data_IF_760884389389
#
_entry.id   IF_760884389389
#
_cell.length_a   1.000
_cell.length_b   1.000
_cell.length_c   1.000
_cell.angle_alpha   90.00
_cell.angle_beta   90.00
_cell.angle_gamma   90.00
#
_symmetry.space_group_name_H-M   'P 1'
#
loop_
_entity.id
_entity.type
_entity.pdbx_description
1 polymer ?
#
# COMPACT_ATOMS: atom_id res chain seq x y z
N UNK A 1 -18.06 -2.63 19.06
CA UNK A 1 -18.29 -1.26 17.86
C UNK A 1 -18.75 -1.71 16.37
N UNK A 2 -19.58 -1.20 15.58
CA UNK A 2 -19.71 -1.04 14.18
C UNK A 2 -18.24 -0.70 13.73
N UNK A 3 -17.54 -1.03 12.78
CA UNK A 3 -16.67 0.10 12.10
C UNK A 3 -17.08 1.28 11.56
N UNK A 4 -16.47 1.81 10.88
CA UNK A 4 -17.17 3.13 10.68
C UNK A 4 -16.93 3.38 9.59
N UNK A 5 -15.69 2.67 8.71
CA UNK A 5 -14.73 3.16 7.62
C UNK A 5 -15.43 2.08 6.51
N UNK A 6 -15.89 3.11 5.19
CA UNK A 6 -16.30 2.14 4.05
C UNK A 6 -15.23 1.89 2.79
N UNK A 7 -14.87 0.78 3.24
CA UNK A 7 -13.85 0.34 2.39
C UNK A 7 -13.87 -0.23 1.57
N UNK A 8 -15.18 -0.20 0.74
CA UNK A 8 -15.43 -1.34 -0.52
C UNK A 8 -15.81 -2.93 -0.03
N UNK A 9 -16.20 -3.56 -0.97
CA UNK A 9 -16.83 -5.16 -0.80
C UNK A 9 -16.08 -6.07 -0.70
N UNK A 10 -14.57 -5.65 -1.18
CA UNK A 10 -13.32 -6.74 -1.51
C UNK A 10 -13.10 -7.77 -0.41
N UNK A 11 -13.18 -9.09 -1.00
CA UNK A 11 -12.56 -9.81 0.54
C UNK A 11 -11.83 -10.40 -0.44
N UNK A 12 -10.99 -11.59 0.11
CA UNK A 12 -9.98 -12.18 -0.18
C UNK A 12 -10.26 -13.75 0.73
N UNK A 13 -11.05 -14.89 0.50
CA UNK A 13 -10.98 -15.48 1.26
C UNK A 13 -9.68 -16.51 1.86
N UNK A 14 -9.75 -16.66 3.28
CA UNK A 14 -8.36 -17.45 3.63
C UNK A 14 -8.84 -18.69 4.97
N UNK A 15 -8.10 -19.35 5.15
CA UNK A 15 -8.60 -20.23 6.30
C UNK A 15 -8.51 -19.63 7.73
N UNK A 16 -9.97 -19.41 7.64
CA UNK A 16 -10.22 -18.81 8.97
C UNK A 16 -11.51 -19.81 9.83
N UNK A 17 -12.01 -19.78 10.64
CA UNK A 17 -13.11 -20.29 11.24
C UNK A 17 -14.54 -19.18 11.37
N UNK A 18 -13.98 -18.15 11.28
CA UNK A 18 -14.75 -17.00 11.72
C UNK A 18 -15.48 -16.23 10.96
N UNK A 19 -16.62 -16.10 9.94
CA UNK A 19 -16.77 -15.40 9.00
C UNK A 19 -16.51 -13.87 9.54
N UNK A 20 -16.87 -13.43 10.96
CA UNK A 20 -16.14 -12.27 11.65
C UNK A 20 -14.85 -12.05 11.36
N UNK A 21 -13.93 -12.58 11.58
CA UNK A 21 -12.50 -12.75 11.01
C UNK A 21 -11.91 -13.07 9.73
N UNK A 22 -13.07 -13.35 9.21
CA UNK A 22 -12.45 -12.95 7.58
C UNK A 22 -12.87 -11.13 7.17
N UNK A 23 -13.78 -10.93 7.90
CA UNK A 23 -14.23 -9.29 7.93
C UNK A 23 -13.09 -8.59 7.95
N UNK A 24 -12.52 -8.86 9.52
CA UNK A 24 -11.59 -7.84 9.89
C UNK A 24 -10.28 -8.20 8.92
N UNK A 25 -9.93 -9.29 8.58
CA UNK A 25 -8.78 -10.09 7.68
C UNK A 25 -9.10 -9.12 6.46
N UNK A 26 -10.32 -9.04 5.81
CA UNK A 26 -10.43 -8.31 4.64
C UNK A 26 -10.17 -6.87 4.74
N UNK A 27 -10.76 -6.13 5.67
CA UNK A 27 -10.14 -4.79 5.86
C UNK A 27 -8.67 -4.49 6.48
N UNK A 28 -7.91 -5.74 6.90
CA UNK A 28 -6.47 -5.40 6.90
C UNK A 28 -5.54 -5.03 5.83
N UNK A 29 -6.29 -6.16 5.17
CA UNK A 29 -5.73 -5.79 3.73
C UNK A 29 -6.19 -5.00 2.70
N UNK A 30 -7.26 -4.50 3.14
CA UNK A 30 -7.71 -3.52 2.01
C UNK A 30 -6.77 -1.58 2.70
N UNK A 31 -6.45 -2.10 4.35
CA UNK A 31 -5.69 -0.55 4.25
C UNK A 31 -4.22 -0.72 4.24
N UNK A 32 -3.59 -2.27 3.89
CA UNK A 32 -2.42 -2.61 3.35
C UNK A 32 -2.40 -2.11 1.79
N UNK A 33 -3.56 -2.37 1.23
CA UNK A 33 -3.48 -1.08 0.03
C UNK A 33 -3.18 -0.13 -0.08
N UNK A 34 -4.16 0.29 0.67
CA UNK A 34 -4.23 1.76 1.25
C UNK A 34 -2.58 2.49 1.87
N UNK A 35 -2.05 2.13 1.68
CA UNK A 35 -1.11 2.35 2.60
C UNK A 35 -1.07 3.37 3.94
N UNK A 36 -2.03 2.17 5.02
CA UNK A 36 -2.47 3.20 6.28
C UNK A 36 -2.02 1.65 6.62
N UNK A 37 -0.73 1.57 7.22
CA UNK A 37 -0.17 0.10 7.83
C UNK A 37 -0.37 0.16 9.13
N UNK A 38 -0.76 1.04 10.19
CA UNK A 38 -1.12 1.20 11.73
C UNK A 38 -2.51 0.29 11.43
N UNK A 39 -3.34 1.45 10.72
CA UNK A 39 -4.90 0.41 11.03
C UNK A 39 -4.81 -0.66 10.21
N UNK A 40 -3.94 -1.42 9.30
CA UNK A 40 -4.20 -2.72 8.76
C UNK A 40 -3.75 -3.65 10.11
N UNK A 41 -3.10 -3.01 10.80
CA UNK A 41 -1.91 -4.09 12.25
C UNK A 41 -3.27 -4.27 12.96
N UNK A 42 -4.31 -3.12 13.60
CA UNK A 42 -5.08 -2.88 14.13
C UNK A 42 -6.29 -4.44 13.45
N UNK A 43 -6.63 -4.07 12.82
CA UNK A 43 -7.60 -4.92 12.02
C UNK A 43 -7.02 -6.35 12.05
N UNK A 44 -5.65 -6.77 11.67
CA UNK A 44 -5.35 -8.05 11.89
C UNK A 44 -5.37 -8.57 13.17
N UNK A 45 -4.94 -7.99 13.83
CA UNK A 45 -5.10 -7.80 15.66
C UNK A 45 -6.41 -8.38 16.07
N UNK A 46 -7.44 -8.02 15.57
CA UNK A 46 -9.37 -7.97 15.47
C UNK A 46 -9.02 -9.73 15.33
N UNK A 47 -8.70 -9.60 13.68
CA UNK A 47 -8.70 -11.01 13.24
C UNK A 47 -8.47 -12.24 14.07
N UNK A 48 -6.96 -11.75 14.25
CA UNK A 48 -6.01 -13.03 15.00
C UNK A 48 -7.00 -13.13 17.06
N UNK A 49 -7.98 -12.26 17.49
CA UNK A 49 -8.34 -12.01 18.33
C UNK A 49 -9.33 -13.23 18.34
N UNK A 50 -10.42 -13.05 17.28
CA UNK A 50 -11.26 -13.77 17.10
C UNK A 50 -10.90 -15.01 16.88
N UNK A 51 -10.14 -15.44 16.04
CA UNK A 51 -9.34 -16.40 15.35
C UNK A 51 -8.03 -16.95 15.46
N UNK A 52 -7.59 -17.26 16.70
CA UNK A 52 -6.08 -17.13 16.79
C UNK A 52 -5.22 -18.87 16.25
N UNK A 53 -6.25 -19.18 15.28
CA UNK A 53 -5.63 -20.12 14.43
C UNK A 53 -5.42 -19.89 12.83
N UNK A 54 -6.30 -18.51 12.55
CA UNK A 54 -5.35 -17.78 11.42
C UNK A 54 -4.38 -17.42 10.91
N UNK A 55 -3.97 -18.41 10.59
CA UNK A 55 -2.16 -18.18 9.96
C UNK A 55 -2.22 -16.69 9.05
N UNK A 56 -3.05 -16.53 8.48
CA UNK A 56 -3.26 -15.18 7.24
C UNK A 56 -3.15 -13.73 8.57
N UNK A 57 -3.78 -14.28 9.28
CA UNK A 57 -4.13 -12.58 10.78
C UNK A 57 -2.39 -12.77 11.19
N UNK A 58 -1.77 -13.23 11.45
CA UNK A 58 -0.52 -13.36 11.61
C UNK A 58 0.32 -12.76 10.58
N UNK A 59 0.59 -13.33 9.44
CA UNK A 59 0.96 -12.97 8.50
C UNK A 59 0.58 -11.28 7.72
N UNK A 60 -0.89 -10.93 7.78
CA UNK A 60 -1.17 -9.35 7.76
C UNK A 60 -0.59 -8.66 8.76
N UNK A 61 -0.35 -9.00 9.67
CA UNK A 61 0.14 -8.12 11.19
C UNK A 61 1.26 -7.87 10.77
N UNK A 62 2.63 -9.18 10.39
CA UNK A 62 3.86 -9.09 10.18
C UNK A 62 4.16 -8.41 8.60
N UNK A 63 3.19 -8.10 7.22
CA UNK A 63 3.26 -7.50 6.12
C UNK A 63 2.89 -5.81 6.36
N UNK A 64 2.17 -5.52 7.19
CA UNK A 64 1.53 -4.12 7.26
C UNK A 64 2.96 -3.25 8.43
N UNK A 65 3.12 -4.72 9.19
CA UNK A 65 4.41 -3.88 10.07
C UNK A 65 5.60 -3.57 9.50
N UNK A 66 6.04 -4.15 7.88
CA UNK A 66 7.16 -4.29 7.41
C UNK A 66 7.18 -3.09 6.70
N UNK A 67 8.33 -2.84 5.77
CA UNK A 67 8.92 -1.69 5.03
C UNK A 67 7.78 -1.97 3.70
N UNK A 68 7.20 -0.53 3.13
CA UNK A 68 6.68 -0.33 2.09
C UNK A 68 7.33 0.62 0.76
N UNK A 69 6.62 1.04 -0.10
CA UNK A 69 6.80 1.77 -1.40
C UNK A 69 7.08 3.41 -0.56
N UNK A 70 6.32 3.44 0.60
CA UNK A 70 6.45 4.88 0.62
C UNK A 70 7.68 4.90 2.45
N UNK A 71 7.91 4.06 2.99
CA UNK A 71 8.43 3.45 4.04
C UNK A 71 9.36 2.83 3.94
N UNK A 72 10.54 3.10 3.32
CA UNK A 72 11.55 1.77 3.34
C UNK A 72 12.18 2.13 4.91
N UNK A 73 13.04 0.79 5.18
CA UNK A 73 13.61 0.77 6.23
C UNK A 73 14.75 1.83 6.43
N UNK A 74 15.25 2.69 5.33
CA UNK A 74 16.16 3.51 5.43
C UNK A 74 15.41 5.17 5.93
N UNK A 75 14.03 5.49 5.97
CA UNK A 75 13.67 6.73 6.31
C UNK A 75 12.58 6.25 7.81
N UNK A 76 13.04 4.46 8.06
CA UNK A 76 12.60 4.65 9.55
C UNK A 76 13.55 5.05 10.41
N UNK A 77 13.28 5.22 11.93
CA UNK A 77 13.87 5.61 13.01
C UNK A 77 14.50 4.25 13.43
N UNK A 78 15.61 4.32 14.31
CA UNK A 78 15.96 2.85 14.96
C UNK A 78 15.02 2.11 15.68
N UNK A 79 14.20 3.61 16.80
CA UNK A 79 12.73 2.77 17.21
C UNK A 79 11.73 2.46 16.58
N UNK A 80 11.81 2.49 15.49
CA UNK A 80 10.75 2.00 14.14
C UNK A 80 11.21 1.12 13.94
N UNK A 81 12.35 1.11 13.33
CA UNK A 81 13.19 -0.40 12.83
C UNK A 81 12.87 -1.64 13.85
N UNK A 82 13.18 -1.35 15.07
CA UNK A 82 12.92 -2.36 15.87
C UNK A 82 11.41 -2.55 16.31
N UNK A 83 10.41 -1.95 16.54
CA UNK A 83 9.12 -2.79 16.66
C UNK A 83 9.01 -3.14 15.29
N UNK A 84 9.14 -2.48 14.36
CA UNK A 84 8.86 -3.05 13.21
C UNK A 84 9.25 -4.71 12.82
N UNK A 85 10.57 -4.92 13.22
CA UNK A 85 11.30 -6.22 13.51
C UNK A 85 10.91 -6.99 14.39
N UNK A 86 10.36 -6.79 15.72
CA UNK A 86 10.02 -7.60 16.52
C UNK A 86 8.96 -8.09 16.49
N UNK A 87 8.20 -6.78 15.65
CA UNK A 87 6.30 -6.97 15.88
C UNK A 87 6.09 -8.17 14.27
N UNK A 88 7.18 -7.71 13.14
CA UNK A 88 6.62 -8.48 11.94
C UNK A 88 7.42 -10.17 12.18
N UNK A 89 8.56 -10.20 12.69
CA UNK A 89 9.48 -11.17 13.03
C UNK A 89 8.78 -12.50 13.72
N UNK A 90 7.92 -11.99 15.07
CA UNK A 90 7.29 -13.05 15.75
C UNK A 90 6.19 -13.22 15.22
N UNK A 91 5.29 -12.09 14.23
CA UNK A 91 4.04 -12.48 14.00
C UNK A 91 4.29 -13.71 12.93
N UNK A 92 5.55 -13.37 12.03
CA UNK A 92 5.96 -14.53 11.31
C UNK A 92 5.80 -15.57 10.85
N UNK A 93 6.78 -15.90 12.61
CA UNK A 93 6.76 -17.05 12.86
C UNK A 93 5.60 -17.69 13.56
N UNK A 94 4.77 -16.79 14.01
CA UNK A 94 2.79 -17.44 14.89
C UNK A 94 2.39 -18.10 13.62
N UNK A 95 2.40 -17.48 12.09
CA UNK A 95 2.24 -17.86 11.12
C UNK A 95 2.36 -19.37 10.53
N UNK A 96 3.63 -19.03 10.74
CA UNK A 96 4.47 -20.09 10.05
C UNK A 96 4.39 -21.52 11.16
N UNK A 97 3.78 -21.55 12.32
CA UNK A 97 3.84 -22.27 13.21
C UNK A 97 2.18 -23.00 13.40
N UNK A 98 1.61 -21.91 12.57
CA UNK A 98 -0.11 -22.45 12.59
C UNK A 98 0.08 -23.53 10.88
N UNK A 99 0.62 -23.43 10.35
CA UNK A 99 0.39 -24.00 8.62
C UNK A 99 0.57 -25.69 9.18
N UNK A 100 -0.86 -25.68 8.85
CA UNK A 100 -1.15 -27.68 8.53
C UNK A 100 -1.90 -27.15 7.60
N UNK A 101 -2.06 -28.11 6.69
CA UNK A 101 -2.92 -28.32 5.58
C UNK A 101 -3.50 -27.20 5.02
N UNK A 102 -2.64 -25.91 4.94
CA UNK A 102 -3.15 -25.18 4.28
C UNK A 102 -3.32 -25.30 2.94
N UNK A 103 -4.39 -24.23 2.16
CA UNK A 103 -4.08 -23.79 0.82
C UNK A 103 -2.70 -23.52 0.20
N UNK A 104 -2.12 -23.96 -0.82
CA UNK A 104 -1.14 -24.00 -1.28
C UNK A 104 -0.62 -22.18 -1.13
N UNK A 105 -1.24 -21.25 -1.46
CA UNK A 105 -1.43 -20.16 -1.76
C UNK A 105 -0.84 -19.36 -0.42
N UNK A 106 -1.72 -19.54 0.50
CA UNK A 106 -1.63 -19.39 1.88
C UNK A 106 0.03 -19.81 2.31
N UNK A 107 -0.28 -20.76 2.25
CA UNK A 107 1.21 -21.06 2.40
C UNK A 107 2.62 -20.67 1.72
N UNK A 108 2.44 -20.44 0.43
CA UNK A 108 3.30 -19.20 -0.13
C UNK A 108 3.64 -18.08 0.18
N UNK A 109 2.87 -17.38 0.38
CA UNK A 109 2.71 -15.74 1.48
C UNK A 109 3.49 -15.66 2.58
N UNK A 110 3.09 -16.83 3.11
CA UNK A 110 3.46 -16.85 4.54
C UNK A 110 4.93 -17.45 4.77
N UNK A 111 5.21 -17.98 3.66
CA UNK A 111 7.32 -18.80 3.58
C UNK A 111 7.66 -17.45 2.48
N UNK A 112 6.84 -16.55 1.83
CA UNK A 112 7.83 -15.58 1.07
C UNK A 112 7.74 -14.32 2.08
N UNK A 113 7.20 -14.22 2.76
CA UNK A 113 7.52 -13.09 3.63
C UNK A 113 8.33 -13.00 4.92
N UNK A 114 8.08 -14.42 5.35
CA UNK A 114 9.34 -14.94 6.42
C UNK A 114 10.85 -14.75 5.84
N UNK A 115 11.01 -14.49 4.28
CA UNK A 115 12.16 -14.27 3.89
C UNK A 115 12.53 -12.47 4.06
N UNK A 116 11.30 -11.73 4.94
CA UNK A 116 11.64 -10.26 4.84
C UNK A 116 11.81 -10.17 5.88
N UNK A 117 11.68 -10.79 7.51
CA UNK A 117 11.61 -10.95 8.50
C UNK A 117 12.88 -12.31 9.02
N UNK A 118 13.82 -12.47 8.73
CA UNK A 118 14.43 -13.11 9.21
C UNK A 118 15.53 -13.14 11.15
N UNK A 119 14.79 -12.03 11.25
CA UNK A 119 15.51 -12.20 12.67
C UNK A 119 14.73 -11.00 13.51
N UNK A 120 13.93 -10.62 14.52
CA UNK A 120 13.94 -9.74 15.56
C UNK A 120 15.00 -8.62 16.07
N UNK A 121 16.30 -9.34 15.82
CA UNK A 121 17.38 -8.06 15.97
C UNK A 121 17.39 -6.64 14.84
N UNK A 122 18.11 -5.58 15.15
CA UNK A 122 17.99 -4.58 14.26
C UNK A 122 19.68 -5.25 13.87
N UNK A 123 19.63 -5.21 12.47
CA UNK A 123 20.83 -5.24 11.55
C UNK A 123 21.34 -3.83 10.63
N UNK A 124 22.75 -4.09 10.07
CA UNK A 124 22.57 -3.09 8.85
C UNK A 124 21.89 -3.09 8.07
N UNK A 125 21.46 -1.22 7.75
CA UNK A 125 20.65 -1.54 6.86
C UNK A 125 20.78 -2.23 5.07
N UNK A 126 21.75 -2.66 5.10
CA UNK A 126 22.25 -3.43 3.55
C UNK A 126 21.60 -4.82 3.69
N UNK A 127 21.87 -5.25 5.40
CA UNK A 127 21.24 -6.61 5.45
C UNK A 127 19.58 -6.70 5.33
N UNK A 128 18.91 -5.29 5.90
CA UNK A 128 17.41 -5.33 5.43
C UNK A 128 17.40 -5.12 4.05
N UNK A 129 17.57 -4.50 3.36
CA UNK A 129 17.64 -4.46 1.80
C UNK A 129 18.00 -6.06 1.34
N UNK A 130 18.66 -6.58 1.98
CA UNK A 130 19.30 -8.17 1.50
C UNK A 130 17.67 -9.05 1.95
N UNK A 131 16.87 -8.57 2.62
CA UNK A 131 15.95 -9.35 3.48
C UNK A 131 14.90 -8.63 2.11
N UNK A 132 14.31 -7.51 1.89
CA UNK A 132 13.59 -7.43 0.97
C UNK A 132 13.68 -7.95 -0.86
N UNK A 133 15.15 -8.48 -1.08
CA UNK A 133 15.61 -9.09 -1.55
C UNK A 133 14.87 -10.23 -1.91
N UNK A 134 15.28 -10.74 -0.63
CA UNK A 134 15.00 -12.29 -0.76
C UNK A 134 13.52 -12.36 -0.72
N UNK A 135 12.55 -11.24 -0.57
CA UNK A 135 11.04 -11.48 -0.15
C UNK A 135 10.78 -11.37 -1.51
N UNK A 136 11.31 -10.63 -2.35
CA UNK A 136 11.27 -10.36 -3.48
C UNK A 136 11.18 -11.47 -4.10
N UNK A 137 11.99 -12.13 -4.46
CA UNK A 137 12.40 -13.43 -4.90
C UNK A 137 11.43 -14.92 -4.66
N UNK A 138 11.38 -14.40 -3.56
CA UNK A 138 10.05 -15.80 -3.33
C UNK A 138 8.58 -15.07 -3.44
N UNK A 139 8.46 -13.83 -3.93
CA UNK A 139 7.19 -13.74 -4.34
C UNK A 139 7.04 -13.92 -6.07
N UNK A 140 8.68 -13.65 -6.70
CA UNK A 140 8.52 -14.39 -8.16
C UNK A 140 8.06 -15.60 -7.95
N UNK A 141 8.43 -16.74 -7.31
CA UNK A 141 8.13 -18.04 -7.43
C UNK A 141 6.32 -18.01 -6.84
N UNK A 142 5.87 -17.68 -6.03
CA UNK A 142 4.29 -17.65 -5.72
C UNK A 142 3.93 -16.68 -6.59
N UNK A 143 4.23 -16.16 -7.26
CA UNK A 143 3.33 -15.57 -8.46
C UNK A 143 3.24 -16.36 -9.67
N UNK A 144 4.69 -17.40 -9.71
CA UNK A 144 5.00 -18.21 -11.03
C UNK A 144 3.96 -19.12 -11.14
N UNK A 145 3.64 -19.67 -9.53
CA UNK A 145 3.00 -20.73 -9.19
C UNK A 145 1.21 -20.57 -9.13
N UNK A 146 0.95 -19.13 -9.27
CA UNK A 146 -0.43 -18.67 -8.86
C UNK A 146 -0.42 -17.33 -10.00
N UNK A 147 -0.35 -17.76 -11.60
CA UNK A 147 -0.29 -16.72 -11.84
C UNK A 147 -1.39 -15.38 -12.26
N UNK A 148 -2.74 -16.25 -11.92
CA UNK A 148 -3.88 -15.41 -11.86
C UNK A 148 -4.86 -15.11 -11.09
N UNK A 149 -3.90 -15.40 -9.43
CA UNK A 149 -4.53 -14.81 -8.12
C UNK A 149 -4.13 -13.28 -8.16
N UNK A 150 -5.23 -12.60 -8.18
CA UNK A 150 -4.95 -11.17 -8.26
C UNK A 150 -4.33 -10.21 -7.23
N UNK A 151 -4.69 -10.78 -5.82
CA UNK A 151 -3.53 -10.05 -4.98
C UNK A 151 -2.33 -10.93 -4.77
N UNK A 152 -1.49 -12.28 -4.77
CA UNK A 152 -0.71 -12.25 -5.24
C UNK A 152 0.04 -11.61 -6.77
N UNK A 153 -0.48 -11.34 -7.74
CA UNK A 153 -0.03 -10.31 -8.63
C UNK A 153 0.09 -8.43 -7.78
N UNK A 154 -0.89 -8.26 -7.04
CA UNK A 154 -0.63 -7.08 -6.37
C UNK A 154 0.51 -6.98 -5.70
N UNK A 155 0.58 -7.88 -4.84
CA UNK A 155 1.53 -7.97 -3.75
C UNK A 155 3.21 -8.42 -4.36
N UNK A 156 3.45 -9.01 -5.28
CA UNK A 156 4.41 -9.46 -6.30
C UNK A 156 4.79 -7.91 -6.35
N UNK A 157 3.67 -7.14 -7.28
CA UNK A 157 4.21 -6.26 -7.46
C UNK A 157 4.79 -5.07 -6.60
N UNK A 158 4.30 -5.00 -5.17
CA UNK A 158 4.60 -4.57 -4.08
C UNK A 158 6.22 -4.62 -3.70
N UNK A 159 6.34 -5.94 -3.81
CA UNK A 159 7.72 -6.90 -3.16
C UNK A 159 8.85 -6.10 -4.26
N UNK A 160 8.21 -6.14 -5.11
CA UNK A 160 9.57 -5.86 -6.40
C UNK A 160 10.11 -4.44 -6.26
N UNK A 161 8.71 -3.43 -6.45
CA UNK A 161 8.79 -1.92 -6.15
C UNK A 161 9.66 -1.91 -5.04
N UNK A 162 9.08 -1.92 -4.16
CA UNK A 162 9.96 -1.80 -2.60
C UNK A 162 11.54 -1.80 -2.60
N UNK A 163 11.99 -2.45 -3.59
CA UNK A 163 13.52 -3.48 -3.59
C UNK A 163 13.37 -1.25 -3.86
N UNK A 164 13.09 -0.64 -5.03
CA UNK A 164 14.08 0.67 -5.60
C UNK A 164 12.80 1.92 -5.16
N UNK A 165 12.54 2.28 -4.04
CA UNK A 165 11.50 3.10 -4.03
C UNK A 165 11.14 4.74 -4.35
N UNK A 166 11.36 4.73 -5.16
CA UNK A 166 10.68 6.20 -6.09
C UNK A 166 11.87 6.51 -6.96
N UNK A 167 12.44 5.29 -7.51
CA UNK A 167 13.91 4.91 -8.21
C UNK A 167 13.23 3.99 -9.65
N UNK A 168 11.93 3.74 -9.65
CA UNK A 168 11.90 3.11 -10.55
C UNK A 168 12.06 3.37 -12.34
N UNK A 169 11.62 4.50 -12.44
CA UNK A 169 12.72 5.30 -13.25
C UNK A 169 14.16 6.43 -13.37
N UNK A 170 14.44 6.48 -14.35
CA UNK A 170 15.41 7.38 -14.74
C UNK A 170 14.78 8.33 -15.41
N UNK A 171 14.26 9.77 -14.80
CA UNK A 171 13.43 10.51 -15.41
C UNK A 171 13.86 11.44 -16.43
N UNK A 172 15.84 11.18 -16.51
CA UNK A 172 16.03 12.30 -17.18
C UNK A 172 16.17 11.76 -18.85
N UNK A 173 16.47 10.16 -18.35
CA UNK A 173 16.77 9.86 -19.41
C UNK A 173 15.79 9.09 -19.92
N UNK A 174 14.37 9.16 -19.32
CA UNK A 174 13.31 8.37 -19.77
C UNK A 174 13.17 6.82 -19.64
N UNK A 175 14.51 6.33 -18.99
CA UNK A 175 14.34 4.66 -19.37
C UNK A 175 13.85 4.09 -18.10
N UNK A 176 13.20 3.23 -17.53
CA UNK A 176 13.76 1.72 -16.47
C UNK A 176 15.06 2.57 -15.87
N UNK A 177 14.68 2.48 -14.44
CA UNK A 177 16.77 2.50 -13.93
C UNK A 177 17.13 1.32 -13.51
N UNK A 178 18.24 1.41 -13.90
CA UNK A 178 19.20 0.16 -13.29
C UNK A 178 19.19 -0.44 -12.12
N UNK A 179 18.70 -1.81 -12.07
CA UNK A 179 18.34 -2.22 -11.19
C UNK A 179 17.00 -2.39 -10.30
N UNK A 180 16.34 -1.51 -10.88
CA UNK A 180 14.49 -1.63 -10.58
C UNK A 180 14.17 -2.97 -12.07
N UNK A 181 12.63 -3.40 -11.11
CA UNK A 181 12.53 -4.60 -11.68
C UNK A 181 11.01 -3.79 -12.41
N UNK A 182 11.38 -2.76 -12.97
CA UNK A 182 9.98 -1.87 -13.20
C UNK A 182 9.38 -2.45 -14.61
N UNK A 183 10.18 -2.81 -15.56
CA UNK A 183 9.49 -3.52 -17.05
C UNK A 183 8.65 -4.88 -16.56
N UNK A 184 9.52 -5.95 -15.44
CA UNK A 184 9.02 -7.29 -14.98
C UNK A 184 7.23 -6.72 -14.22
N UNK A 185 7.68 -5.71 -13.56
CA UNK A 185 6.42 -4.96 -12.49
C UNK A 185 5.47 -4.64 -13.60
N UNK A 186 5.72 -3.74 -14.72
CA UNK A 186 4.70 -3.46 -15.66
C UNK A 186 4.05 -4.48 -16.14
N UNK A 187 4.85 -5.70 -16.73
CA UNK A 187 4.11 -6.72 -17.51
C UNK A 187 3.23 -7.35 -16.92
N UNK A 188 3.70 -7.91 -15.81
CA UNK A 188 2.56 -8.42 -14.45
C UNK A 188 1.45 -7.94 -13.84
N UNK A 189 1.50 -6.60 -13.78
CA UNK A 189 0.56 -5.84 -13.58
C UNK A 189 -0.45 -6.00 -15.05
N UNK A 190 -0.08 -5.14 -16.10
CA UNK A 190 -0.75 -5.36 -17.49
C UNK A 190 -1.75 -6.33 -17.74
N UNK A 191 -0.67 -7.87 -17.49
CA UNK A 191 -1.38 -8.89 -17.74
C UNK A 191 -2.49 -9.30 -16.79
N UNK A 192 -2.53 -8.98 -15.07
CA UNK A 192 -3.30 -9.15 -14.19
C UNK A 192 -4.72 -8.25 -14.56
N UNK A 193 -4.32 -7.13 -15.21
CA UNK A 193 -4.95 -6.30 -15.41
C UNK A 193 -6.41 -6.66 -16.97
N UNK A 194 -5.56 -7.29 -18.16
CA UNK A 194 -5.99 -7.87 -19.29
C UNK A 194 -6.74 -9.09 -18.31
N UNK A 195 -6.35 -10.04 -17.36
CA UNK A 195 -7.09 -11.27 -16.84
C UNK A 195 -8.43 -10.48 -16.31
N UNK A 196 -8.55 -9.69 -15.41
CA UNK A 196 -9.54 -9.06 -15.24
C UNK A 196 -10.57 -8.72 -16.06
N UNK A 197 -9.99 -8.00 -17.23
CA UNK A 197 -10.75 -7.46 -17.88
C UNK A 197 -11.44 -8.43 -19.23
N UNK A 198 -10.84 -9.39 -19.35
CA UNK A 198 -10.97 -10.60 -20.31
C UNK A 198 -12.34 -11.34 -19.69
N UNK A 199 -11.94 -11.56 -18.27
CA UNK A 199 -13.08 -12.50 -17.37
C UNK A 199 -14.45 -11.75 -16.71
N UNK A 200 -13.94 -10.28 -16.86
CA UNK A 200 -15.34 -8.78 -16.59
C UNK A 200 -15.10 -9.17 -14.59
N UNK A 201 -14.17 -9.43 -14.53
CA UNK A 201 -13.77 -9.49 -13.21
C UNK A 201 -14.32 -8.24 -12.31
N UNK A 202 -14.64 -8.10 -11.05
CA UNK A 202 -14.47 -6.50 -10.56
C UNK A 202 -12.73 -5.98 -10.41
N UNK A 203 -12.76 -5.08 -11.08
CA UNK A 203 -11.52 -3.75 -10.28
C UNK A 203 -10.86 -4.61 -8.59
N UNK A 204 -9.20 -4.95 -9.29
CA UNK A 204 -8.66 -5.28 -7.81
C UNK A 204 -7.90 -4.04 -7.33
N UNK A 205 -8.07 -3.91 -5.97
CA UNK A 205 -7.55 -2.22 -5.39
C UNK A 205 -5.65 -2.23 -5.89
N UNK A 206 -5.59 -3.11 -4.92
CA UNK A 206 -3.89 -3.46 -4.72
C UNK A 206 -3.26 -3.67 -6.63
N UNK A 207 -3.92 -4.02 -7.49
CA UNK A 207 -3.51 -3.66 -8.77
C UNK A 207 -3.11 -2.22 -9.26
N UNK A 208 -4.69 -1.75 -9.26
CA UNK A 208 -4.55 -0.57 -9.85
C UNK A 208 -3.81 0.40 -9.32
N UNK A 209 -3.54 0.07 -7.54
CA UNK A 209 -2.47 1.22 -6.91
C UNK A 209 -1.86 1.01 -7.41
N UNK A 210 -0.85 0.03 -7.54
CA UNK A 210 0.58 -0.48 -7.99
C UNK A 210 0.99 -0.09 -9.26
N UNK A 211 0.12 -0.15 -10.25
CA UNK A 211 0.24 0.10 -11.55
C UNK A 211 0.02 1.60 -11.35
N UNK A 212 -0.42 2.69 -11.15
CA UNK A 212 -0.31 3.93 -10.96
C UNK A 212 1.05 4.26 -10.28
N UNK A 213 1.49 3.90 -9.12
CA UNK A 213 2.60 4.33 -8.95
C UNK A 213 4.23 3.49 -10.16
N UNK A 214 3.73 2.57 -10.47
CA UNK A 214 4.84 1.74 -11.16
C UNK A 214 4.65 2.94 -12.75
N UNK A 215 3.74 3.54 -12.69
CA UNK A 215 3.87 4.68 -14.02
C UNK A 215 3.90 6.21 -14.01
N UNK A 216 3.80 6.36 -12.56
CA UNK A 216 3.44 7.71 -12.29
C UNK A 216 4.71 8.51 -12.98
N UNK A 217 5.93 8.10 -12.81
CA UNK A 217 7.39 8.50 -13.45
C UNK A 217 7.70 8.24 -14.30
N UNK A 218 6.81 7.41 -15.26
CA UNK A 218 7.48 6.46 -16.67
C UNK A 218 7.64 8.01 -17.81
N UNK A 219 8.07 7.53 -18.60
CA UNK A 219 7.76 8.46 -20.51
C UNK A 219 6.15 8.51 -20.80
N UNK A 220 5.11 7.17 -20.42
CA UNK A 220 3.71 7.11 -20.51
C UNK A 220 3.21 6.74 -19.43
N UNK A 221 2.65 8.00 -18.73
CA UNK A 221 2.28 7.77 -17.76
C UNK A 221 0.62 7.75 -18.21
N UNK A 222 0.07 8.18 -19.26
CA UNK A 222 -1.35 8.10 -19.43
C UNK A 222 -2.00 6.91 -19.70
N UNK A 223 -0.82 5.67 -19.82
CA UNK A 223 -1.02 4.17 -19.77
C UNK A 223 -2.12 3.80 -18.77
N UNK A 224 -1.62 4.69 -17.89
CA UNK A 224 -2.66 4.33 -16.37
C UNK A 224 -4.03 4.90 -16.44
N UNK A 225 -4.21 6.34 -16.91
CA UNK A 225 -5.25 6.43 -16.93
C UNK A 225 -6.49 6.19 -16.67
N UNK A 226 -6.58 4.75 -17.55
CA UNK A 226 -8.14 3.54 -17.36
C UNK A 226 -8.19 3.35 -15.93
N UNK A 227 -6.72 3.16 -15.74
CA UNK A 227 -6.77 2.52 -13.98
C UNK A 227 -7.35 3.42 -13.09
N UNK A 228 -6.76 4.64 -13.65
CA UNK A 228 -6.64 5.69 -12.37
C UNK A 228 -8.11 6.02 -12.61
N UNK A 229 -8.99 6.09 -13.21
CA UNK A 229 -10.79 6.49 -13.34
C UNK A 229 -11.60 5.17 -12.71
N UNK A 230 -10.85 3.79 -12.85
CA UNK A 230 -11.06 2.66 -12.14
C UNK A 230 -10.90 2.88 -10.78
N UNK A 231 -9.68 3.42 -10.32
CA UNK A 231 -9.14 2.93 -8.71
C UNK A 231 -10.52 4.40 -8.22
N UNK A 232 -10.84 5.30 -8.22
CA UNK A 232 -11.39 6.53 -7.67
C UNK A 232 -13.15 5.96 -7.31
N UNK A 233 -13.12 5.99 -6.54
CA UNK A 233 -14.71 5.63 -5.78
C UNK A 233 -14.71 3.58 -5.14
N UNK A 234 -13.54 2.86 -5.45
CA UNK A 234 -13.61 1.54 -5.14
C UNK A 234 -13.28 1.55 -3.04
N UNK A 235 -12.59 2.26 -2.47
CA UNK A 235 -12.43 2.62 -1.34
C UNK A 235 -12.78 3.79 -0.53
N UNK A 236 -13.75 4.37 -0.66
CA UNK A 236 -14.22 5.58 0.00
C UNK A 236 -13.54 6.51 1.00
N UNK A 237 -13.32 5.78 1.69
CA UNK A 237 -12.35 5.90 3.06
C UNK A 237 -11.08 5.75 3.35
N UNK A 238 -10.62 4.87 2.73
CA UNK A 238 -9.48 5.27 1.90
C UNK A 238 -8.50 6.06 1.48
N UNK A 239 -8.00 6.90 2.26
CA UNK A 239 -7.46 8.84 1.34
C UNK A 239 -6.27 8.37 0.79
N UNK A 240 -5.02 7.35 0.78
CA UNK A 240 -4.28 7.17 0.01
C UNK A 240 -4.86 7.06 -1.23
N UNK A 241 -6.05 5.63 -1.49
CA UNK A 241 -5.96 5.34 -2.61
C UNK A 241 -7.12 6.33 -3.21
N UNK A 242 -7.76 6.91 -2.60
CA UNK A 242 -8.50 8.05 -3.25
C UNK A 242 -7.38 9.24 -4.13
N UNK A 243 -6.31 9.67 -3.28
CA UNK A 243 -5.50 10.65 -3.87
C UNK A 243 -4.35 9.56 -5.02
N UNK A 244 -4.22 8.23 -5.03
CA UNK A 244 -3.37 7.55 -6.17
C UNK A 244 -3.88 8.17 -7.30
N UNK A 245 -4.83 8.37 -7.70
CA UNK A 245 -5.69 8.92 -9.02
C UNK A 245 -4.66 10.41 -9.43
N UNK A 246 -4.71 11.32 -8.21
CA UNK A 246 -4.03 12.45 -8.57
C UNK A 246 -2.51 12.52 -9.19
N UNK A 247 -1.82 11.47 -8.89
CA UNK A 247 -0.64 11.26 -9.26
C UNK A 247 -0.32 11.37 -10.69
N UNK A 248 -1.77 10.60 -11.67
CA UNK A 248 -1.89 10.47 -12.83
C UNK A 248 -2.23 11.65 -13.74
N UNK A 249 -3.31 12.12 -13.24
CA UNK A 249 -3.62 13.20 -13.03
C UNK A 249 -3.17 14.59 -13.70
N UNK A 250 -2.18 14.60 -12.87
CA UNK A 250 -1.59 15.68 -12.55
C UNK A 250 -0.50 16.00 -13.41
N UNK A 251 0.31 14.46 -13.90
CA UNK A 251 1.10 14.81 -14.86
C UNK A 251 0.44 14.51 -16.27
N UNK A 252 -0.44 14.02 -16.51
CA UNK A 252 -1.41 13.80 -17.76
C UNK A 252 -2.39 15.18 -18.41
N UNK A 253 -2.13 16.67 -17.06
CA UNK A 253 -3.01 17.79 -17.32
C UNK A 253 -4.47 18.08 -17.52
N UNK A 254 -5.11 16.71 -16.52
CA UNK A 254 -6.13 16.57 -15.85
C UNK A 254 -6.23 17.66 -14.61
N UNK A 255 -6.00 18.24 -14.54
CA UNK A 255 -5.69 19.18 -12.79
C UNK A 255 -7.07 19.32 -12.21
N UNK A 256 -8.34 19.55 -12.94
CA UNK A 256 -9.68 19.41 -12.61
C UNK A 256 -10.07 17.85 -12.09
N UNK A 257 -9.77 17.02 -12.31
CA UNK A 257 -9.66 15.70 -11.87
C UNK A 257 -8.69 15.18 -11.50
N UNK A 258 -7.54 15.43 -10.74
CA UNK A 258 -6.95 15.77 -9.66
C UNK A 258 -7.43 16.38 -8.54
N UNK A 259 -7.96 17.92 -8.63
CA UNK A 259 -8.49 18.54 -7.63
C UNK A 259 -9.63 17.74 -7.16
N UNK A 260 -10.72 17.36 -8.04
CA UNK A 260 -11.93 16.25 -7.63
C UNK A 260 -11.45 15.20 -6.10
N UNK A 261 -10.55 14.31 -7.15
CA UNK A 261 -9.94 13.34 -6.09
C UNK A 261 -9.03 13.66 -5.02
N UNK A 262 -8.52 14.93 -4.96
CA UNK A 262 -7.98 15.35 -4.04
C UNK A 262 -8.57 15.60 -2.69
N UNK A 263 -9.94 16.04 -3.17
CA UNK A 263 -11.35 16.53 -2.01
C UNK A 263 -11.84 15.19 -1.68
N UNK A 264 -11.48 14.05 -2.19
CA UNK A 264 -12.14 13.19 -1.48
C UNK A 264 -11.18 12.23 -0.93
N UNK A 265 -9.80 12.31 -0.70
CA UNK A 265 -8.83 11.66 -0.26
C UNK A 265 -8.64 12.50 1.29
N UNK A 266 -8.17 14.05 1.35
CA UNK A 266 -8.80 14.97 2.21
C UNK A 266 -10.22 14.82 3.13
N UNK A 267 -10.82 14.55 2.54
CA UNK A 267 -12.44 13.97 3.15
C UNK A 267 -12.15 12.86 4.40
N UNK A 268 -11.56 11.81 3.31
CA UNK A 268 -11.59 10.28 3.69
C UNK A 268 -10.11 10.80 5.29
N UNK A 269 -9.50 11.47 4.89
CA UNK A 269 -8.34 12.10 5.78
C UNK A 269 -8.61 12.57 7.15
N UNK A 270 -9.79 13.40 6.77
CA UNK A 270 -10.20 14.22 8.25
C UNK A 270 -10.94 12.83 8.83
N UNK A 271 -11.52 12.50 8.37
CA UNK A 271 -12.99 11.24 9.05
C UNK A 271 -11.42 9.96 10.01
N UNK A 272 -10.04 9.35 9.85
CA UNK A 272 -9.46 8.93 10.07
C UNK A 272 -8.71 9.75 11.42
N UNK A 273 -8.31 11.13 11.49
CA UNK A 273 -8.10 11.72 12.11
C UNK A 273 -8.63 11.89 13.02
N UNK A 274 -10.08 11.79 13.12
CA UNK A 274 -10.76 11.63 14.10
C UNK A 274 -11.05 10.35 14.79
N UNK A 275 -10.37 9.42 14.62
CA UNK A 275 -10.23 8.22 15.47
C UNK A 275 -8.79 7.83 15.73
N UNK A 276 -8.08 8.45 15.02
CA UNK A 276 -6.16 8.17 15.06
C UNK A 276 -5.42 9.40 16.06
N UNK A 277 -6.38 10.44 15.82
CA UNK A 277 -5.18 11.69 16.14
C UNK A 277 -4.05 12.43 14.97
N UNK A 278 -3.43 13.07 16.06
CA UNK A 278 -2.31 13.67 15.08
C UNK A 278 -1.14 13.03 14.95
N UNK A 279 -0.83 12.13 16.03
CA UNK A 279 0.89 11.86 16.23
C UNK A 279 0.92 10.19 15.51
N UNK A 280 0.86 10.35 14.47
CA UNK A 280 0.99 9.03 13.90
C UNK A 280 1.55 9.23 12.97
N UNK A 281 2.46 8.04 11.42
CA UNK A 281 3.26 8.64 10.73
C UNK A 281 1.76 8.77 9.47
N UNK A 282 0.66 8.54 9.46
CA UNK A 282 -0.08 8.52 8.35
C UNK A 282 -0.49 10.20 7.97
N UNK A 283 0.22 10.88 8.82
CA UNK A 283 0.12 12.93 9.41
C UNK A 283 0.80 13.07 7.54
N UNK A 284 2.02 12.10 7.17
CA UNK A 284 2.49 12.18 6.42
C UNK A 284 2.00 12.07 4.42
N UNK A 285 1.04 11.14 4.97
CA UNK A 285 -0.02 11.02 4.07
C UNK A 285 -0.54 12.04 3.78
N UNK A 286 -1.44 12.55 4.87
CA UNK A 286 -1.91 13.77 4.57
C UNK A 286 -1.93 14.94 3.83
N UNK A 287 -0.59 15.22 4.82
CA UNK A 287 -0.11 16.28 3.79
C UNK A 287 0.50 16.45 2.42
N UNK A 288 0.76 14.84 2.25
CA UNK A 288 0.96 14.42 0.27
C UNK A 288 0.19 14.80 -0.24
N UNK A 289 -1.49 14.70 0.20
CA UNK A 289 -2.73 14.47 -0.28
C UNK A 289 -3.09 16.58 -0.61
N UNK A 290 -2.55 16.87 0.46
CA UNK A 290 -2.85 18.23 0.51
C UNK A 290 -2.17 18.93 -0.28
N UNK A 291 -0.71 18.38 -0.42
CA UNK A 291 0.26 19.31 -0.99
C UNK A 291 -0.36 19.00 -2.52
N UNK A 292 -0.88 17.69 -3.00
CA UNK A 292 -1.20 17.63 -4.46
C UNK A 292 -2.47 18.66 -4.80
N UNK A 293 -2.98 18.59 -3.35
CA UNK A 293 -4.88 19.58 -3.84
C UNK A 293 -3.76 20.89 -3.87
N UNK A 294 -2.84 21.57 -3.27
CA UNK A 294 -2.21 22.59 -3.56
C UNK A 294 -1.33 22.92 -5.09
N UNK A 295 -0.81 21.23 -5.45
CA UNK A 295 -0.10 21.69 -7.12
C UNK A 295 -1.00 21.46 -8.04
N UNK A 296 -2.05 21.00 -8.11
CA UNK A 296 -3.09 20.64 -9.01
C UNK A 296 -3.95 22.25 -8.91
N UNK A 297 -4.35 22.53 -8.00
CA UNK A 297 -4.93 24.33 -7.67
C UNK A 297 -4.30 25.07 -8.52
N UNK A 298 -3.23 25.39 -8.03
CA UNK A 298 -1.97 26.19 -8.77
C UNK A 298 -1.95 26.08 -10.54
N UNK A 299 -2.00 24.95 -10.99
CA UNK A 299 -2.16 24.93 -12.39
C UNK A 299 -3.69 25.06 -12.69
N UNK A 300 -4.53 24.33 -12.33
CA UNK A 300 -5.98 25.06 -12.68
C UNK A 300 -6.41 26.54 -12.53
N UNK A 301 -5.20 27.11 -11.96
CA UNK A 301 -5.49 28.65 -11.66
C UNK A 301 -6.31 29.18 -10.86
N UNK A 302 -6.65 27.83 -9.58
CA UNK A 302 -7.22 28.46 -8.33
C UNK A 302 -6.86 28.77 -7.26
N UNK A 303 -6.64 29.93 -6.50
CA UNK A 303 -6.29 30.34 -5.93
C UNK A 303 -7.19 29.94 -4.34
N UNK A 304 -8.27 29.87 -4.12
CA UNK A 304 -8.58 29.69 -3.08
C UNK A 304 -8.20 28.18 -2.43
N UNK A 305 -8.62 27.10 -3.10
CA UNK A 305 -8.31 25.65 -3.10
C UNK A 305 -6.73 25.71 -2.81
N UNK A 306 -5.90 25.99 -3.42
CA UNK A 306 -4.16 26.33 -3.24
C UNK A 306 -3.62 26.49 -1.87
N UNK A 307 -4.04 27.96 -1.20
CA UNK A 307 -3.95 28.73 -0.52
C UNK A 307 -4.86 27.83 0.76
N UNK A 308 -6.02 27.43 0.58
CA UNK A 308 -6.55 26.51 1.92
C UNK A 308 -5.50 25.33 2.11
N UNK A 309 -5.56 24.33 0.99
CA UNK A 309 -4.83 23.27 1.46
C UNK A 309 -3.16 23.67 2.04
N UNK A 310 -2.60 24.54 1.74
CA UNK A 310 -1.25 24.95 2.07
C UNK A 310 -1.53 25.38 3.48
N UNK A 311 -2.43 26.02 4.03
CA UNK A 311 -2.71 26.61 5.39
C UNK A 311 -3.46 24.99 6.35
N UNK A 312 -4.15 24.70 5.51
CA UNK A 312 -4.59 23.34 6.17
C UNK A 312 -2.81 22.22 6.46
N UNK A 313 -2.50 22.19 5.36
CA UNK A 313 -1.05 21.63 5.74
C UNK A 313 0.22 22.00 7.02
N UNK A 314 0.01 23.66 7.17
CA UNK A 314 0.62 24.11 8.58
C UNK A 314 -0.13 23.61 9.47
N UNK A 315 -1.47 23.65 9.82
CA UNK A 315 -2.64 23.33 11.09
C UNK A 315 -1.85 21.66 11.74
N UNK A 316 -1.97 21.22 10.35
CA UNK A 316 -1.62 19.83 10.73
C UNK A 316 -0.43 19.14 11.17
N UNK A 317 0.77 20.18 10.52
CA UNK A 317 1.89 19.77 10.73
C UNK A 317 2.26 20.27 12.59
N UNK A 318 2.75 19.09 12.99
CA UNK A 318 3.34 19.64 14.37
C UNK A 318 4.31 20.52 14.76
N UNK A 319 4.30 21.48 16.03
CA UNK A 319 4.90 22.57 15.73
C UNK A 319 6.62 22.05 15.71
N UNK A 320 7.02 20.77 16.36
CA UNK A 320 8.45 19.97 15.64
C UNK A 320 8.68 19.54 14.79
N UNK A 321 7.52 19.61 13.40
CA UNK A 321 7.74 19.59 12.04
C UNK A 321 7.86 20.77 11.62
N UNK A 322 7.14 22.05 12.05
CA UNK A 322 7.27 22.92 11.49
C UNK A 322 8.71 24.11 11.61
N UNK A 323 9.31 23.29 12.49
CA UNK A 323 10.87 23.97 12.63
C UNK A 323 10.58 25.34 13.55
N UNK A 324 9.31 25.33 13.93
CA UNK A 324 9.02 26.27 14.86
C UNK A 324 8.44 26.32 16.26
#
# INVERSE_FOLDING_TARGET
>A
MSYSFELGGYSRPVTVASPEAQTWFDRGLVWCYGFNHEEAVECFRRAADIDPTCAMAYWGIAFASGPFYNLPWKLMSESEARTSLDTGYNSIQQALGLLDDHPPVEEGLICALSRRFQSDQLVDIDVLQGWDDAYADAMRKVHKRFPNDLDVIALFAEAMMTRTPWKLWDIHNRIPSDGADTLEVIAVLEGGLGYVSKNRLQPHLGMLHMYLHALEMSPTPEKALGAADQLSGLCPDAGHLQHMPAHIYVICGRYHDAIAVSEKAISADEKFLELAGYDNFYITSMCHDLHMMMYASMFAGRYEPAITAAETMIRTLTADLRGV
#
